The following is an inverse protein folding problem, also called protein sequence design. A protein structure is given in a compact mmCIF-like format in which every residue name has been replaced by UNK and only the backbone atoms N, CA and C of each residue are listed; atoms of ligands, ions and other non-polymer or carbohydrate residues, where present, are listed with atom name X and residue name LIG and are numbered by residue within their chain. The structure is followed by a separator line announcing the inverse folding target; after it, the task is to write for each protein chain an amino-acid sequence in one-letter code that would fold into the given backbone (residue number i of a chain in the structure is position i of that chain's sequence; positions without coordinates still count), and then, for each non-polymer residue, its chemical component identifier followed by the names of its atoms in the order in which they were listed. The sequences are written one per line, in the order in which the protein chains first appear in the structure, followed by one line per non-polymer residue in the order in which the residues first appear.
data_IF_282600165376
#
_entry.id   IF_282600165376
#
_cell.length_a   1.000
_cell.length_b   1.000
_cell.length_c   1.000
_cell.angle_alpha   90.00
_cell.angle_beta   90.00
_cell.angle_gamma   90.00
#
_symmetry.space_group_name_H-M   'P 1'
#
loop_
_entity.id
_entity.type
_entity.pdbx_description
1 polymer ?
#
# COMPACT_ATOMS: atom_id res chain seq x y z
N UNK A 1 26.76 26.67 -6.48
CA UNK A 1 26.48 27.87 -6.66
C UNK A 1 25.85 27.67 -7.82
N UNK A 2 24.46 28.70 -7.14
CA UNK A 2 22.96 28.73 -7.69
C UNK A 2 23.28 29.76 -9.00
N UNK A 3 23.20 29.90 -10.14
CA UNK A 3 22.61 30.52 -11.04
C UNK A 3 21.20 30.59 -11.09
N UNK A 4 20.21 32.13 -10.17
CA UNK A 4 19.28 32.40 -11.09
C UNK A 4 18.78 31.70 -12.23
N UNK A 5 17.90 31.28 -12.57
CA UNK A 5 17.06 31.27 -14.20
C UNK A 5 17.13 32.66 -14.45
N UNK A 6 17.54 33.47 -15.37
CA UNK A 6 16.90 34.93 -15.67
C UNK A 6 15.69 34.96 -16.12
N UNK A 7 15.33 36.30 -15.83
CA UNK A 7 13.72 36.47 -15.41
C UNK A 7 13.05 36.36 -17.10
N UNK A 8 13.97 36.74 -18.21
CA UNK A 8 13.72 36.37 -19.49
C UNK A 8 12.46 34.91 -19.72
N UNK A 9 13.27 33.94 -18.84
CA UNK A 9 12.08 32.82 -19.08
C UNK A 9 11.06 32.00 -18.54
N UNK A 10 11.02 32.73 -17.55
CA UNK A 10 9.64 32.83 -16.77
C UNK A 10 8.44 33.85 -17.78
N UNK A 11 8.77 34.71 -17.93
CA UNK A 11 7.84 35.38 -18.58
C UNK A 11 7.61 35.06 -20.07
N UNK A 12 8.45 33.98 -20.84
CA UNK A 12 8.31 33.37 -21.97
C UNK A 12 7.20 32.11 -21.58
N UNK A 13 7.29 31.53 -20.52
CA UNK A 13 6.12 30.59 -20.27
C UNK A 13 5.09 30.91 -20.53
N UNK A 14 4.51 32.26 -19.85
CA UNK A 14 3.09 32.88 -19.79
C UNK A 14 3.21 33.00 -21.24
N UNK A 15 3.60 33.63 -22.23
CA UNK A 15 3.00 33.79 -23.67
C UNK A 15 3.12 32.19 -24.41
N UNK A 16 3.55 31.09 -23.95
CA UNK A 16 3.26 30.19 -24.59
C UNK A 16 1.36 29.63 -24.09
N UNK A 17 0.65 30.39 -23.36
CA UNK A 17 -0.39 29.58 -22.55
C UNK A 17 -1.40 30.30 -23.46
N UNK A 18 -2.37 29.72 -23.81
CA UNK A 18 -3.67 29.69 -24.88
C UNK A 18 -4.08 31.31 -24.38
N UNK A 19 -4.30 31.62 -25.61
CA UNK A 19 -5.36 33.50 -24.82
C UNK A 19 -6.10 33.41 -23.82
N UNK A 20 -7.17 32.09 -23.70
CA UNK A 20 -7.95 32.34 -22.56
C UNK A 20 -7.69 32.13 -21.00
N UNK A 21 -6.63 31.11 -21.26
CA UNK A 21 -6.03 30.64 -19.93
C UNK A 21 -5.12 31.96 -19.42
N UNK A 22 -4.25 32.46 -20.22
CA UNK A 22 -3.57 34.22 -19.65
C UNK A 22 -4.58 35.03 -19.42
N UNK A 23 -6.05 35.10 -20.27
CA UNK A 23 -7.17 36.07 -19.59
C UNK A 23 -7.51 35.66 -17.83
N UNK A 24 -7.84 34.21 -18.24
CA UNK A 24 -7.73 33.48 -17.08
C UNK A 24 -6.90 34.33 -15.60
N UNK A 25 -5.99 33.77 -15.99
CA UNK A 25 -4.50 34.42 -14.95
C UNK A 25 -5.00 35.35 -14.52
N UNK A 26 -5.45 36.33 -15.43
CA UNK A 26 -5.44 38.10 -15.69
C UNK A 26 -6.69 38.39 -14.44
N UNK A 27 -7.45 37.85 -14.47
CA UNK A 27 -8.88 37.97 -13.68
C UNK A 27 -8.84 37.50 -12.46
N UNK A 28 -7.71 36.68 -11.82
CA UNK A 28 -7.44 35.58 -10.99
C UNK A 28 -6.82 37.11 -9.83
N UNK A 29 -5.85 37.97 -10.52
CA UNK A 29 -4.90 39.15 -10.09
C UNK A 29 -3.83 38.72 -10.41
N UNK A 30 -2.77 37.60 -10.47
CA UNK A 30 -1.87 36.94 -10.49
C UNK A 30 -1.28 38.40 -10.93
N UNK A 31 -0.17 38.48 -10.41
CA UNK A 31 1.40 39.36 -11.12
C UNK A 31 2.50 38.67 -11.87
N UNK A 32 2.54 37.60 -11.13
CA UNK A 32 3.38 36.48 -11.72
C UNK A 32 3.18 35.20 -12.05
N UNK A 33 3.85 34.54 -12.44
CA UNK A 33 3.85 33.04 -12.43
C UNK A 33 4.57 32.31 -11.10
N UNK A 34 4.12 31.38 -10.42
CA UNK A 34 5.28 30.55 -9.53
C UNK A 34 6.28 30.03 -10.09
N UNK A 35 7.40 29.83 -9.87
CA UNK A 35 8.70 29.89 -10.87
C UNK A 35 8.46 27.88 -10.85
N UNK A 36 7.59 26.98 -10.17
CA UNK A 36 7.10 25.77 -10.55
C UNK A 36 5.87 25.95 -11.45
N UNK A 37 5.13 26.85 -11.93
CA UNK A 37 4.20 27.08 -12.77
C UNK A 37 5.21 27.01 -14.10
N UNK A 38 5.61 27.90 -14.25
CA UNK A 38 6.31 28.77 -15.13
C UNK A 38 7.46 27.46 -15.81
N UNK A 39 8.10 26.69 -14.78
CA UNK A 39 9.02 25.41 -15.41
C UNK A 39 8.03 24.18 -16.01
N UNK A 40 6.72 24.27 -15.07
CA UNK A 40 5.96 22.35 -16.07
C UNK A 40 5.43 23.42 -17.24
N UNK A 41 5.10 25.01 -17.35
CA UNK A 41 4.50 25.08 -18.70
C UNK A 41 5.60 24.82 -19.68
N UNK A 42 7.03 25.31 -19.57
CA UNK A 42 7.82 24.98 -20.73
C UNK A 42 7.97 23.26 -20.77
N UNK A 43 7.69 22.75 -19.84
CA UNK A 43 8.33 21.12 -19.92
C UNK A 43 7.11 20.54 -20.50
N UNK A 44 5.98 21.25 -20.15
CA UNK A 44 4.51 20.21 -21.05
C UNK A 44 4.21 20.90 -22.61
N UNK A 45 4.71 22.21 -22.36
CA UNK A 45 4.20 22.94 -23.76
C UNK A 45 5.74 22.19 -24.96
N UNK A 46 6.79 21.67 -24.42
CA UNK A 46 8.10 22.08 -25.36
C UNK A 46 8.65 20.60 -25.57
N UNK A 47 7.90 19.66 -25.01
CA UNK A 47 8.81 18.29 -24.83
C UNK A 47 7.35 17.38 -24.52
N UNK A 48 7.13 15.86 -24.86
CA UNK A 48 6.30 15.08 -24.56
C UNK A 48 6.69 14.16 -23.35
N UNK A 49 8.22 14.00 -22.61
CA UNK A 49 8.54 13.39 -21.48
C UNK A 49 7.13 13.42 -20.48
N UNK A 50 7.32 12.24 -19.65
CA UNK A 50 6.07 12.18 -18.52
C UNK A 50 7.15 13.34 -17.41
N UNK A 51 6.03 14.07 -16.52
CA UNK A 51 6.65 14.69 -15.26
C UNK A 51 6.38 14.72 -13.86
N UNK A 52 6.66 14.65 -13.42
CA UNK A 52 6.72 14.34 -11.77
C UNK A 52 7.07 15.98 -11.32
N UNK A 53 5.78 16.77 -10.49
CA UNK A 53 6.01 17.95 -10.20
C UNK A 53 6.17 17.72 -7.96
N UNK A 54 6.91 17.53 -7.95
CA UNK A 54 7.11 17.74 -6.48
C UNK A 54 7.34 19.27 -5.65
N UNK A 55 5.99 19.61 -5.33
CA UNK A 55 5.73 20.97 -4.54
C UNK A 55 4.90 20.73 -3.47
N UNK A 56 5.02 21.95 -2.38
CA UNK A 56 3.84 22.12 -1.39
C UNK A 56 2.82 22.58 -1.74
N UNK A 57 1.38 22.33 -1.24
CA UNK A 57 0.19 22.34 -1.74
C UNK A 57 -0.13 24.18 -2.15
N UNK A 58 0.86 24.82 -1.05
CA UNK A 58 0.65 26.23 -1.48
C UNK A 58 1.45 26.69 -2.86
N UNK A 59 2.45 25.83 -3.53
CA UNK A 59 3.25 26.60 -4.39
C UNK A 59 2.51 26.10 -5.95
N UNK A 60 1.17 26.02 -5.58
CA UNK A 60 0.28 25.98 -6.89
C UNK A 60 0.41 24.86 -7.54
N UNK A 61 0.40 23.69 -7.52
CA UNK A 61 0.89 22.58 -8.13
C UNK A 61 -0.20 22.27 -8.83
N UNK A 62 -1.26 22.28 -8.82
CA UNK A 62 -2.53 22.26 -9.38
C UNK A 62 -2.86 22.98 -10.71
N UNK A 63 -2.64 24.09 -10.72
CA UNK A 63 -2.57 25.05 -11.70
C UNK A 63 -1.24 25.19 -12.55
N UNK A 64 -0.25 24.45 -11.86
CA UNK A 64 1.16 24.49 -12.56
C UNK A 64 1.20 23.19 -13.69
N UNK A 65 0.42 22.15 -13.07
CA UNK A 65 0.43 21.38 -14.47
C UNK A 65 -1.45 21.43 -15.15
N UNK A 66 -1.84 21.90 -14.66
CA UNK A 66 -3.57 22.05 -15.15
C UNK A 66 -3.39 23.60 -16.60
N UNK A 67 -2.80 24.78 -16.24
CA UNK A 67 -2.94 25.70 -17.25
C UNK A 67 -1.75 24.91 -18.45
N UNK A 68 -0.78 24.25 -18.76
CA UNK A 68 -0.41 24.09 -19.80
C UNK A 68 -1.05 22.65 -20.22
N UNK A 69 -1.46 21.94 -19.52
CA UNK A 69 -2.42 20.93 -19.98
C UNK A 69 -4.14 21.31 -20.75
N UNK A 70 -3.92 22.30 -20.35
CA UNK A 70 -5.79 23.02 -20.60
C UNK A 70 -5.30 23.46 -22.17
N UNK A 71 -4.04 24.33 -22.43
CA UNK A 71 -3.39 25.10 -23.27
C UNK A 71 -2.87 23.88 -24.76
N UNK A 72 -2.69 22.81 -24.26
CA UNK A 72 -2.66 21.83 -25.16
C UNK A 72 -3.75 21.06 -25.77
N UNK A 73 -4.96 21.24 -25.04
CA UNK A 73 -5.68 20.36 -25.52
C UNK A 73 -7.11 21.27 -25.60
N UNK A 74 -6.61 22.43 -25.93
CA UNK A 74 -7.63 23.37 -26.50
C UNK A 74 -8.33 23.61 -27.76
N UNK A 75 -7.63 23.21 -28.60
CA UNK A 75 -8.29 22.86 -29.95
C UNK A 75 -8.63 21.08 -30.27
N UNK A 76 -8.68 20.57 -29.18
CA UNK A 76 -9.07 19.25 -29.38
C UNK A 76 -10.28 18.85 -30.03
N UNK A 77 -10.41 18.20 -30.73
CA UNK A 77 -12.17 17.54 -30.89
C UNK A 77 -12.29 15.77 -31.03
N UNK A 78 -11.58 15.35 -30.14
CA UNK A 78 -11.81 13.87 -30.20
C UNK A 78 -12.56 13.40 -29.06
N UNK A 79 -13.54 12.44 -29.53
CA UNK A 79 -14.44 11.88 -28.50
C UNK A 79 -13.78 11.05 -27.46
N UNK A 80 -13.87 11.70 -26.15
CA UNK A 80 -13.49 10.96 -25.04
C UNK A 80 -13.09 11.74 -23.92
N UNK A 81 -12.60 11.50 -22.72
CA UNK A 81 -11.69 12.01 -22.05
C UNK A 81 -10.26 12.38 -22.53
N UNK A 82 -10.08 13.73 -22.71
CA UNK A 82 -9.16 14.24 -22.77
C UNK A 82 -7.74 14.55 -22.08
N UNK A 83 -8.24 14.68 -20.44
CA UNK A 83 -7.46 14.64 -19.42
C UNK A 83 -8.46 13.13 -18.55
N UNK A 84 -7.71 12.61 -18.03
CA UNK A 84 -7.76 11.91 -16.35
C UNK A 84 -7.39 12.48 -15.03
N UNK A 85 -7.66 12.94 -14.51
CA UNK A 85 -7.41 12.99 -13.46
C UNK A 85 -7.53 12.51 -11.87
N UNK A 86 -6.97 11.56 -12.22
CA UNK A 86 -6.96 10.11 -10.80
C UNK A 86 -6.12 11.15 -9.15
N UNK A 87 -7.42 10.74 -8.42
CA UNK A 87 -6.84 10.87 -6.87
C UNK A 87 -7.33 9.58 -6.01
N UNK A 88 -6.62 9.68 -5.09
CA UNK A 88 -6.93 8.81 -3.90
C UNK A 88 -8.43 8.84 -3.07
N UNK A 89 -9.06 10.37 -3.07
CA UNK A 89 -10.05 10.53 -2.68
C UNK A 89 -10.83 11.06 -2.94
N UNK A 90 -11.93 10.84 -2.52
CA UNK A 90 -13.26 11.70 -3.58
C UNK A 90 -13.30 13.12 -3.23
N UNK A 91 -13.04 13.04 -1.56
CA UNK A 91 -13.03 14.58 -1.22
C UNK A 91 -11.64 15.62 -2.11
N UNK A 92 -10.93 14.94 -2.37
CA UNK A 92 -9.96 15.72 -3.38
C UNK A 92 -10.43 16.35 -4.56
N UNK A 93 -11.04 15.06 -5.15
CA UNK A 93 -11.73 15.26 -6.48
C UNK A 93 -12.80 16.67 -6.46
N UNK A 94 -13.76 16.54 -5.48
CA UNK A 94 -14.82 17.60 -5.31
C UNK A 94 -13.73 19.12 -5.00
N UNK A 95 -12.99 19.08 -3.85
CA UNK A 95 -12.18 19.85 -4.35
C UNK A 95 -11.30 20.92 -5.29
N UNK A 96 -11.26 19.91 -6.04
CA UNK A 96 -10.56 20.15 -7.39
C UNK A 96 -11.18 20.22 -8.20
N UNK A 97 -12.37 19.74 -8.33
CA UNK A 97 -13.68 20.47 -9.14
C UNK A 97 -13.84 21.50 -9.07
N UNK A 98 -14.02 22.23 -7.39
CA UNK A 98 -14.54 23.59 -7.95
C UNK A 98 -13.31 24.76 -7.89
N UNK A 99 -11.98 24.53 -7.49
CA UNK A 99 -10.75 24.97 -8.20
C UNK A 99 -10.74 25.08 -9.75
N UNK A 100 -11.30 23.96 -9.94
CA UNK A 100 -11.01 23.91 -11.69
C UNK A 100 -12.11 24.34 -13.05
N UNK A 101 -13.04 24.22 -12.22
CA UNK A 101 -14.46 24.68 -12.73
C UNK A 101 -14.29 26.07 -13.52
N UNK A 102 -13.86 26.96 -12.64
CA UNK A 102 -13.87 28.53 -13.61
C UNK A 102 -12.39 28.65 -14.44
N UNK A 103 -11.66 27.91 -14.20
CA UNK A 103 -10.73 27.66 -15.37
C UNK A 103 -11.16 26.90 -16.59
N UNK A 104 -11.82 25.73 -15.95
CA UNK A 104 -12.29 24.86 -17.50
C UNK A 104 -12.98 25.49 -18.14
N UNK A 105 -14.20 26.36 -17.40
CA UNK A 105 -15.15 27.03 -17.97
C UNK A 105 -14.75 27.98 -18.81
N UNK A 106 -13.69 28.73 -18.39
CA UNK A 106 -13.35 29.70 -19.55
C UNK A 106 -12.82 29.17 -20.63
N UNK A 107 -12.22 28.16 -20.64
CA UNK A 107 -12.00 27.41 -21.85
C UNK A 107 -12.86 26.50 -22.74
N UNK A 108 -14.13 26.86 -21.94
CA UNK A 108 -15.15 25.91 -22.63
C UNK A 108 -14.88 24.31 -22.79
N UNK A 109 -14.08 23.72 -22.08
CA UNK A 109 -13.23 22.21 -21.70
C UNK A 109 -14.39 21.74 -20.37
N UNK A 110 -15.33 21.05 -20.35
CA UNK A 110 -16.24 19.80 -19.66
C UNK A 110 -15.12 19.61 -18.51
N UNK A 111 -15.50 19.62 -17.34
CA UNK A 111 -15.19 19.01 -15.83
C UNK A 111 -16.01 18.44 -15.68
N UNK A 112 -15.96 16.96 -15.46
CA UNK A 112 -16.92 15.81 -14.71
C UNK A 112 -16.07 15.45 -13.46
N UNK A 113 -16.55 15.16 -12.40
CA UNK A 113 -16.69 14.46 -11.07
C UNK A 113 -16.81 13.09 -11.30
N UNK A 114 -15.98 12.03 -11.20
CA UNK A 114 -15.90 10.42 -11.46
C UNK A 114 -16.04 9.52 -10.66
N UNK A 115 -16.77 9.64 -9.42
CA UNK A 115 -16.69 8.62 -8.14
C UNK A 115 -17.70 7.89 -7.70
N UNK A 116 -17.73 7.16 -6.50
CA UNK A 116 -19.39 6.51 -6.20
C UNK A 116 -20.45 7.62 -5.99
N UNK A 117 -20.05 8.58 -5.51
CA UNK A 117 -21.02 9.42 -4.82
C UNK A 117 -21.31 10.65 -5.74
N UNK A 118 -20.71 11.16 -6.72
CA UNK A 118 -21.17 11.80 -7.90
C UNK A 118 -22.68 11.77 -8.75
N UNK A 119 -23.00 12.80 -8.69
CA UNK A 119 -24.62 12.65 -9.59
C UNK A 119 -24.47 11.57 -10.90
N UNK A 120 -25.02 11.11 -10.79
CA UNK A 120 -25.55 10.28 -12.54
C UNK A 120 -25.74 11.39 -13.30
N UNK A 121 -26.35 11.93 -13.19
CA UNK A 121 -26.66 12.84 -14.48
C UNK A 121 -25.57 13.48 -15.00
N UNK A 122 -24.75 13.81 -14.61
CA UNK A 122 -23.37 14.84 -14.91
C UNK A 122 -22.93 13.66 -15.55
N UNK A 123 -22.50 12.33 -15.01
CA UNK A 123 -21.98 10.92 -15.95
C UNK A 123 -22.37 10.57 -16.77
N UNK A 124 -23.59 10.65 -16.95
CA UNK A 124 -24.99 10.49 -18.29
C UNK A 124 -24.37 11.22 -19.53
N UNK A 125 -24.86 12.71 -19.09
CA UNK A 125 -24.15 13.35 -19.79
C UNK A 125 -23.09 13.63 -20.82
N UNK A 126 -21.79 13.34 -19.24
CA UNK A 126 -20.31 12.80 -20.24
C UNK A 126 -20.42 11.50 -21.18
N UNK A 127 -21.18 10.72 -20.23
CA UNK A 127 -20.91 9.46 -21.32
C UNK A 127 -21.50 9.57 -22.88
N UNK A 128 -22.71 10.50 -22.85
CA UNK A 128 -23.29 10.29 -24.18
C UNK A 128 -22.69 11.61 -25.10
N UNK A 129 -21.75 12.71 -24.34
CA UNK A 129 -20.91 13.53 -25.00
C UNK A 129 -20.01 13.51 -24.31
N UNK A 130 -18.93 12.66 -24.46
CA UNK A 130 -17.81 12.64 -23.81
C UNK A 130 -16.60 13.80 -24.14
N UNK A 131 -15.69 14.36 -23.59
CA UNK A 131 -15.38 15.58 -23.87
C UNK A 131 -14.84 15.90 -22.58
N UNK A 132 -13.49 16.57 -22.79
CA UNK A 132 -12.45 17.53 -21.69
C UNK A 132 -11.91 16.66 -20.65
N UNK A 133 -12.31 16.81 -19.85
CA UNK A 133 -11.73 16.32 -17.93
C UNK A 133 -12.35 15.70 -17.20
N UNK A 134 -12.25 14.23 -16.87
CA UNK A 134 -12.71 13.43 -15.67
C UNK A 134 -11.68 13.51 -14.80
N UNK A 135 -12.19 13.83 -13.67
CA UNK A 135 -11.82 13.80 -11.81
C UNK A 135 -12.03 12.51 -11.52
N UNK A 136 -11.56 11.40 -11.49
CA UNK A 136 -11.74 10.30 -11.08
C UNK A 136 -11.16 9.19 -10.07
N UNK A 137 -12.05 8.41 -9.16
CA UNK A 137 -10.97 7.88 -8.89
C UNK A 137 -10.63 6.05 -9.14
N UNK A 138 -9.27 5.76 -8.70
CA UNK A 138 -8.98 4.29 -9.46
C UNK A 138 -10.28 3.34 -9.41
N UNK A 139 -10.90 3.24 -7.93
CA UNK A 139 -11.83 2.48 -7.71
C UNK A 139 -12.82 2.61 -9.12
N UNK A 140 -13.11 3.56 -9.82
CA UNK A 140 -14.48 4.15 -10.33
C UNK A 140 -13.93 3.94 -11.93
N UNK A 141 -12.44 3.61 -12.11
CA UNK A 141 -11.81 3.39 -13.33
C UNK A 141 -12.35 1.70 -13.51
N UNK A 142 -11.87 0.97 -12.44
CA UNK A 142 -12.13 -0.40 -12.32
C UNK A 142 -13.69 -0.98 -12.58
N UNK A 143 -14.38 -0.14 -11.38
CA UNK A 143 -15.73 -0.33 -12.13
C UNK A 143 -16.20 -0.17 -13.55
N UNK A 144 -15.58 0.81 -14.38
CA UNK A 144 -15.48 1.48 -15.74
C UNK A 144 -15.28 0.03 -16.71
N UNK A 145 -14.11 -0.49 -16.37
CA UNK A 145 -13.82 -1.38 -16.98
C UNK A 145 -14.00 -3.05 -16.41
N UNK A 146 -15.00 -2.94 -15.60
CA UNK A 146 -15.09 -4.34 -15.06
C UNK A 146 -16.72 -4.25 -16.15
N UNK A 147 -17.67 -3.68 -15.65
CA UNK A 147 -18.99 -3.13 -15.89
C UNK A 147 -19.68 -2.76 -17.08
N UNK A 148 -18.31 -2.01 -17.89
CA UNK A 148 -18.58 -1.30 -18.63
C UNK A 148 -17.20 -0.84 -19.78
N UNK A 149 -16.75 -2.21 -20.10
CA UNK A 149 -15.86 -2.31 -20.89
C UNK A 149 -15.59 -1.67 -22.00
N UNK A 150 -16.95 -1.85 -23.02
CA UNK A 150 -16.65 -0.34 -24.50
C UNK A 150 -16.87 0.60 -23.88
N UNK A 151 -17.35 1.03 -23.10
CA UNK A 151 -16.78 2.67 -22.42
C UNK A 151 -15.81 2.53 -21.79
N UNK A 152 -15.15 2.12 -21.38
CA UNK A 152 -13.82 2.53 -20.41
C UNK A 152 -12.90 2.81 -21.30
N UNK A 153 -13.17 1.40 -23.27
CA UNK A 153 -12.30 1.69 -23.87
C UNK A 153 -12.87 3.19 -24.72
N UNK A 154 -13.67 3.56 -25.03
CA UNK A 154 -13.91 4.90 -25.82
C UNK A 154 -13.95 5.87 -24.88
N UNK A 155 -13.80 5.97 -23.68
CA UNK A 155 -13.86 6.91 -22.90
C UNK A 155 -12.36 7.43 -22.68
N UNK A 156 -11.62 6.43 -22.17
CA UNK A 156 -10.39 6.15 -21.48
C UNK A 156 -9.08 6.02 -22.35
N UNK A 157 -9.51 5.14 -23.32
CA UNK A 157 -7.92 5.61 -24.43
C UNK A 157 -7.40 6.28 -25.31
N UNK A 158 -8.44 7.45 -25.35
CA UNK A 158 -8.09 8.71 -26.03
C UNK A 158 -7.47 9.91 -25.11
N UNK A 159 -7.06 9.65 -23.71
CA UNK A 159 -6.57 10.27 -22.24
C UNK A 159 -4.81 10.93 -23.59
N UNK A 160 -4.79 12.07 -23.57
CA UNK A 160 -3.65 12.84 -23.61
C UNK A 160 -2.84 12.55 -22.37
N UNK A 161 -3.33 13.08 -21.59
CA UNK A 161 -2.87 13.13 -20.14
C UNK A 161 -3.43 12.37 -19.09
N UNK A 162 -2.76 11.96 -18.31
CA UNK A 162 -3.01 11.20 -17.01
C UNK A 162 -2.37 12.07 -15.77
N UNK A 163 -3.25 12.76 -15.45
CA UNK A 163 -2.62 13.48 -13.96
C UNK A 163 -3.04 12.38 -12.74
N UNK A 164 -2.13 12.13 -12.17
CA UNK A 164 -1.60 11.38 -10.46
C UNK A 164 -1.68 12.38 -9.32
N UNK A 165 -2.88 12.69 -8.70
CA UNK A 165 -2.68 13.21 -7.84
C UNK A 165 -2.49 12.44 -6.15
N UNK A 166 -1.35 13.33 -5.30
CA UNK A 166 -1.23 12.73 -4.18
C UNK A 166 -0.43 11.26 -4.52
N UNK A 167 0.48 11.71 -5.57
CA UNK A 167 1.55 10.37 -5.65
C UNK A 167 1.68 9.62 -5.26
N UNK A 168 2.32 10.17 -3.82
CA UNK A 168 2.79 9.34 -3.05
C UNK A 168 2.18 8.53 -2.07
N UNK A 169 0.99 8.75 -2.12
CA UNK A 169 -0.18 7.76 -1.46
C UNK A 169 -0.13 6.25 -2.35
N UNK A 170 0.15 6.38 -3.37
CA UNK A 170 0.10 4.98 -4.39
C UNK A 170 1.62 4.31 -4.64
N UNK A 171 2.57 5.22 -3.98
CA UNK A 171 4.26 4.42 -4.38
C UNK A 171 4.06 2.99 -3.79
N UNK A 172 3.32 2.98 -2.50
CA UNK A 172 3.14 1.25 -1.97
C UNK A 172 2.22 0.98 -1.78
N UNK A 173 2.15 -0.52 -0.95
CA UNK A 173 0.67 -1.09 -1.03
C UNK A 173 0.02 -1.93 -1.99
N UNK A 174 -1.18 -1.96 -2.13
CA UNK A 174 -1.80 -2.92 -2.80
C UNK A 174 -2.58 -2.01 -3.64
N UNK A 175 -2.90 -1.02 -2.77
CA UNK A 175 -3.77 -0.12 -3.64
C UNK A 175 -3.39 0.96 -5.13
N UNK A 176 -1.85 0.87 -4.40
CA UNK A 176 -0.61 1.70 -5.27
C UNK A 176 -0.31 0.24 -6.92
N UNK A 177 -0.30 -1.03 -6.42
CA UNK A 177 0.07 -1.60 -7.21
C UNK A 177 -1.33 -1.72 -8.29
N UNK A 178 -3.05 -2.18 -7.69
CA UNK A 178 -3.84 -1.83 -8.13
C UNK A 178 -3.60 -0.48 -9.23
N UNK A 179 -3.51 0.63 -8.68
CA UNK A 179 -3.51 2.21 -9.76
C UNK A 179 -2.56 1.82 -10.65
N UNK A 180 -1.08 1.10 -10.48
CA UNK A 180 -0.57 1.00 -11.81
C UNK A 180 -0.85 -0.38 -12.59
N UNK A 181 -1.75 -0.77 -12.37
CA UNK A 181 -2.59 -1.74 -13.14
C UNK A 181 -2.88 -1.33 -14.02
N UNK A 182 -4.13 -0.47 -13.78
CA UNK A 182 -5.38 0.02 -14.34
C UNK A 182 -4.91 1.76 -15.38
N UNK A 183 -3.74 1.81 -14.65
CA UNK A 183 -2.53 3.22 -16.15
C UNK A 183 -2.37 1.97 -16.85
N UNK A 184 -2.00 0.61 -16.88
CA UNK A 184 -1.14 0.12 -18.19
C UNK A 184 -2.19 -0.51 -18.44
N UNK A 185 -3.66 -1.05 -18.09
CA UNK A 185 -4.33 -1.33 -19.10
C UNK A 185 -5.13 -0.18 -19.86
N UNK A 186 -4.96 1.31 -19.45
CA UNK A 186 -5.74 2.08 -20.43
C UNK A 186 -4.81 2.86 -21.49
N UNK A 187 -3.43 2.20 -21.34
CA UNK A 187 -2.31 2.68 -21.84
C UNK A 187 -2.55 1.13 -23.12
N UNK A 188 -2.50 -0.24 -22.49
CA UNK A 188 -2.88 -1.15 -23.78
C UNK A 188 -4.12 -0.86 -24.96
N UNK A 189 -5.00 -0.24 -24.31
CA UNK A 189 -6.41 0.22 -25.10
C UNK A 189 -5.87 1.44 -26.07
N UNK A 190 -4.88 2.03 -25.56
CA UNK A 190 -4.77 3.34 -26.57
C UNK A 190 -3.72 3.68 -27.30
N UNK A 191 -4.08 4.04 -29.05
CA UNK A 191 -3.19 4.04 -29.44
C UNK A 191 -1.75 4.64 -29.31
N UNK A 192 -1.54 5.51 -28.47
CA UNK A 192 -0.09 5.50 -27.61
C UNK A 192 -0.38 5.67 -26.71
N UNK A 193 0.73 5.61 -25.75
CA UNK A 193 0.47 5.46 -23.96
C UNK A 193 0.43 7.43 -23.74
N UNK A 194 -1.40 7.62 -22.50
CA UNK A 194 -1.18 9.16 -22.24
C UNK A 194 0.19 9.45 -21.50
N UNK A 195 0.55 10.96 -21.65
CA UNK A 195 1.90 11.36 -20.90
C UNK A 195 0.97 11.47 -19.36
N UNK A 196 1.70 11.21 -18.13
CA UNK A 196 1.33 11.10 -17.27
C UNK A 196 1.98 12.33 -16.35
N UNK A 197 1.70 12.97 -15.41
CA UNK A 197 1.45 14.09 -14.46
C UNK A 197 1.82 13.68 -13.16
N UNK A 198 2.48 13.32 -12.63
CA UNK A 198 2.74 12.81 -11.19
C UNK A 198 2.40 14.13 -10.09
N UNK A 199 1.84 14.43 -9.45
CA UNK A 199 1.63 15.32 -8.60
C UNK A 199 1.89 14.77 -6.94
N UNK A 200 2.81 15.65 -6.37
CA UNK A 200 2.92 15.03 -4.71
C UNK A 200 3.78 16.26 -3.58
N UNK A 201 3.10 16.23 -2.59
CA UNK A 201 3.79 17.73 -1.78
C UNK A 201 5.13 17.22 -1.43
N UNK A 202 5.72 16.19 -1.29
CA UNK A 202 6.96 15.86 -0.85
C UNK A 202 6.95 14.13 -1.43
N UNK A 203 8.23 13.85 -1.86
CA UNK A 203 8.80 12.40 -2.41
C UNK A 203 10.02 12.47 -1.79
N UNK A 204 9.92 11.00 -0.56
CA UNK A 204 11.22 10.98 -0.04
C UNK A 204 12.18 10.33 -0.92
N UNK A 205 11.75 9.64 -1.99
CA UNK A 205 12.29 8.69 -3.01
C UNK A 205 11.77 9.10 -4.43
N UNK A 206 12.42 9.93 -5.50
CA UNK A 206 12.14 10.64 -6.36
C UNK A 206 12.50 9.62 -7.50
N UNK A 207 13.20 8.53 -7.66
CA UNK A 207 13.29 7.09 -8.19
C UNK A 207 12.36 6.35 -8.17
N UNK A 208 12.29 6.25 -6.84
CA UNK A 208 10.61 4.93 -7.02
C UNK A 208 10.09 5.89 -7.49
N UNK A 209 9.24 6.87 -7.43
CA UNK A 209 8.11 7.80 -7.88
C UNK A 209 7.84 7.62 -9.69
N UNK A 210 9.08 7.76 -9.99
CA UNK A 210 9.68 7.78 -11.70
C UNK A 210 9.28 6.91 -12.08
N UNK A 211 9.96 5.67 -10.99
CA UNK A 211 9.83 3.90 -11.81
C UNK A 211 8.46 4.09 -11.42
N UNK A 212 7.46 4.00 -10.25
CA UNK A 212 6.11 3.69 -10.80
C UNK A 212 5.33 4.71 -11.36
N UNK A 213 5.60 5.62 -11.77
CA UNK A 213 4.77 6.76 -12.94
C UNK A 213 4.70 6.38 -14.05
N UNK A 214 6.44 5.97 -14.65
CA UNK A 214 6.68 5.16 -16.06
C UNK A 214 7.67 3.89 -15.57
N UNK A 215 7.00 2.62 -15.34
CA UNK A 215 8.19 2.01 -15.40
C UNK A 215 9.04 1.56 -16.46
N UNK A 216 8.40 1.61 -17.70
CA UNK A 216 8.84 1.28 -18.92
C UNK A 216 10.08 1.89 -18.99
N UNK A 217 10.26 3.07 -19.05
CA UNK A 217 11.40 4.04 -18.94
C UNK A 217 11.36 5.23 -18.03
N UNK A 218 11.95 4.83 -16.85
CA UNK A 218 11.83 5.61 -15.63
C UNK A 218 12.66 6.99 -15.39
N UNK A 219 13.81 6.86 -16.34
CA UNK A 219 14.72 7.58 -16.76
C UNK A 219 14.07 9.03 -17.61
N UNK A 220 13.51 8.59 -18.51
CA UNK A 220 12.80 9.91 -19.19
C UNK A 220 11.39 10.63 -18.53
N UNK A 221 11.11 10.40 -17.35
CA UNK A 221 10.34 10.96 -16.43
C UNK A 221 10.92 12.60 -16.13
N UNK A 222 11.19 13.49 -16.37
CA UNK A 222 11.43 15.01 -15.87
C UNK A 222 10.92 15.13 -14.69
N UNK A 223 11.74 15.87 -13.79
CA UNK A 223 11.24 16.25 -12.20
C UNK A 223 11.62 17.85 -12.02
N UNK A 224 10.11 18.19 -11.28
CA UNK A 224 10.24 19.41 -11.22
C UNK A 224 9.67 19.68 -9.71
N UNK A 225 11.00 19.99 -9.20
CA UNK A 225 10.88 20.10 -7.70
C UNK A 225 11.10 21.59 -7.31
N UNK A 226 9.84 21.80 -6.50
CA UNK A 226 10.16 23.69 -6.33
C UNK A 226 10.97 23.27 -4.76
N UNK A 227 11.71 24.04 -4.80
CA UNK A 227 12.38 24.60 -3.74
C UNK A 227 11.77 25.70 -2.76
N UNK A 228 10.77 24.88 -1.81
CA UNK A 228 10.10 26.25 -1.09
C UNK A 228 11.14 26.48 0.08
N UNK A 229 11.03 27.47 0.13
CA UNK A 229 11.34 28.41 1.38
C UNK A 229 10.42 27.39 2.39
N UNK A 230 9.69 26.78 2.72
CA UNK A 230 8.88 26.17 3.59
C UNK A 230 9.54 26.51 5.11
N UNK A 231 8.50 26.99 5.60
CA UNK A 231 9.06 27.71 7.31
C UNK A 231 9.65 26.68 7.74
N UNK A 232 10.80 26.76 8.15
CA UNK A 232 11.42 25.39 8.77
C UNK A 232 10.28 24.76 9.90
N UNK A 233 10.03 23.41 9.76
CA UNK A 233 9.12 22.79 10.20
C UNK A 233 10.16 22.78 12.26
N UNK A 234 9.45 23.52 12.98
CA UNK A 234 10.49 23.32 14.27
C UNK A 234 9.52 22.30 14.90
N UNK A 235 9.39 21.20 14.50
CA UNK A 235 8.82 20.18 15.48
C UNK A 235 9.16 19.81 16.88
N UNK A 236 8.34 20.08 17.68
CA UNK A 236 8.74 20.36 19.25
C UNK A 236 7.79 18.65 19.81
N UNK A 237 8.39 17.84 20.34
CA UNK A 237 7.89 16.58 20.23
C UNK A 237 7.54 16.61 22.59
N UNK A 238 6.54 16.05 22.50
CA UNK A 238 6.55 16.66 23.81
C UNK A 238 6.04 15.20 24.44
N UNK A 239 6.86 14.67 25.08
CA UNK A 239 5.99 13.34 26.22
C UNK A 239 5.61 13.73 27.23
N UNK A 240 4.44 13.45 27.39
CA UNK A 240 4.10 13.69 28.72
C UNK A 240 3.22 12.27 29.20
N UNK A 241 4.86 12.12 30.36
CA UNK A 241 4.56 10.94 31.69
C UNK A 241 3.30 11.74 32.23
N UNK A 242 1.99 11.12 32.11
CA UNK A 242 0.73 11.04 33.03
C UNK A 242 0.75 10.07 34.19
N UNK A 243 0.86 11.15 34.97
CA UNK A 243 0.78 9.91 36.16
C UNK A 243 -0.49 9.29 36.38
N UNK A 244 -0.79 7.51 36.61
CA UNK A 244 -1.78 7.48 36.61
C UNK A 244 -2.87 8.04 36.90
N UNK A 245 -3.67 8.64 36.35
CA UNK A 245 -4.78 9.08 36.68
C UNK A 245 -5.73 7.63 37.55
N UNK A 246 -5.82 7.40 39.54
CA UNK A 246 -6.66 6.24 39.39
C UNK A 246 -8.13 6.33 39.84
N UNK A 247 -8.97 7.19 38.61
CA UNK A 247 -9.87 7.63 38.83
C UNK A 247 -10.72 8.05 37.64
N UNK A 248 -10.11 8.08 36.39
CA UNK A 248 -10.92 7.77 34.98
C UNK A 248 -11.30 7.04 34.74
N UNK A 249 -12.68 6.84 34.47
CA UNK A 249 -13.62 5.44 33.89
C UNK A 249 -13.21 5.31 32.49
N UNK A 250 -11.57 5.22 31.79
CA UNK A 250 -11.11 4.73 30.81
C UNK A 250 -11.23 3.12 30.64
N UNK A 251 -11.87 2.56 30.81
CA UNK A 251 -12.29 1.29 31.41
C UNK A 251 -12.53 0.55 29.49
N UNK A 252 -12.54 1.18 28.93
CA UNK A 252 -12.77 0.25 27.66
C UNK A 252 -11.59 0.03 26.68
N UNK A 253 -11.03 -1.52 27.40
CA UNK A 253 -9.96 -1.89 26.64
C UNK A 253 -10.27 -2.26 24.98
N UNK A 254 -9.43 -1.61 23.99
CA UNK A 254 -9.94 -2.08 22.91
C UNK A 254 -10.17 -3.70 22.57
N UNK A 255 -11.49 -3.64 22.34
CA UNK A 255 -11.86 -4.62 22.06
C UNK A 255 -11.15 -5.44 21.28
N UNK A 256 -9.86 -6.16 21.14
CA UNK A 256 -9.16 -6.76 20.42
C UNK A 256 -10.38 -8.18 20.25
N UNK A 257 -11.22 -8.03 19.28
CA UNK A 257 -11.99 -9.26 19.17
C UNK A 257 -10.81 -10.21 18.59
N UNK A 258 -11.28 -11.97 19.68
CA UNK A 258 -10.40 -12.36 19.12
C UNK A 258 -10.38 -12.80 17.69
N UNK A 259 -9.45 -12.40 17.10
CA UNK A 259 -9.31 -12.84 15.98
C UNK A 259 -9.30 -14.07 15.93
N UNK A 260 -9.62 -14.96 15.34
CA UNK A 260 -9.80 -16.41 15.12
C UNK A 260 -9.24 -16.22 13.73
N UNK A 261 -8.00 -16.50 13.50
CA UNK A 261 -7.04 -16.88 12.81
C UNK A 261 -5.94 -15.43 12.12
N UNK A 262 -6.10 -14.54 13.33
CA UNK A 262 -5.19 -13.58 13.13
C UNK A 262 -4.10 -14.29 13.65
N UNK A 263 -2.71 -14.60 12.35
CA UNK A 263 -1.34 -14.94 12.38
C UNK A 263 -0.53 -14.29 13.93
N UNK A 264 -0.26 -14.90 15.06
CA UNK A 264 0.69 -14.36 16.19
C UNK A 264 2.53 -14.10 15.18
N UNK A 265 2.87 -13.05 15.39
CA UNK A 265 4.12 -12.69 14.70
C UNK A 265 5.00 -12.99 16.17
N UNK A 266 6.26 -13.90 15.90
CA UNK A 266 7.58 -14.11 16.67
C UNK A 266 7.52 -13.17 17.83
N UNK A 267 7.86 -11.98 17.71
CA UNK A 267 8.02 -11.22 18.72
C UNK A 267 6.80 -11.18 19.59
N UNK A 268 5.83 -11.32 19.42
CA UNK A 268 4.48 -11.25 20.32
C UNK A 268 4.73 -12.82 21.08
N UNK A 269 5.22 -14.00 20.50
CA UNK A 269 5.06 -15.10 21.34
C UNK A 269 6.55 -14.88 22.31
N UNK A 270 7.40 -14.00 21.26
CA UNK A 270 8.75 -14.22 22.57
C UNK A 270 8.33 -13.20 23.77
N UNK A 271 7.83 -11.84 23.90
CA UNK A 271 7.23 -11.05 24.83
C UNK A 271 6.32 -11.85 25.32
N UNK A 272 5.66 -12.99 24.73
CA UNK A 272 4.42 -13.70 25.90
C UNK A 272 5.17 -14.75 26.95
N UNK A 273 6.57 -15.33 26.39
CA UNK A 273 7.50 -16.25 27.14
C UNK A 273 7.97 -15.40 28.40
N UNK A 274 8.54 -13.79 27.72
CA UNK A 274 8.70 -13.00 28.58
C UNK A 274 8.13 -12.92 29.95
N UNK A 275 6.72 -12.52 29.57
CA UNK A 275 5.61 -12.20 30.65
C UNK A 275 5.72 -13.51 31.44
N UNK A 276 5.99 -14.81 31.53
CA UNK A 276 5.67 -16.32 31.80
C UNK A 276 7.26 -16.33 32.66
N UNK A 277 8.30 -15.92 32.27
CA UNK A 277 9.52 -16.09 33.16
C UNK A 277 9.82 -15.22 33.85
N UNK A 278 8.89 -13.64 33.67
CA UNK A 278 8.98 -12.73 35.09
C UNK A 278 8.52 -13.29 36.45
N UNK A 279 8.83 -12.17 37.61
CA UNK A 279 7.78 -12.74 38.42
C UNK A 279 7.25 -11.12 38.74
N UNK A 280 7.25 -9.81 37.83
CA UNK A 280 6.67 -8.34 38.73
C UNK A 280 5.07 -8.91 37.84
N UNK A 281 3.81 -8.35 38.30
CA UNK A 281 2.61 -8.14 37.73
C UNK A 281 2.75 -6.79 37.33
N UNK A 282 2.30 -7.27 36.11
CA UNK A 282 1.86 -5.60 35.62
C UNK A 282 0.54 -4.76 35.84
N UNK A 283 0.82 -3.26 36.18
CA UNK A 283 0.06 -2.45 36.98
C UNK A 283 -1.28 -2.90 36.55
N UNK A 284 -1.15 -2.71 35.52
CA UNK A 284 -1.97 -2.12 34.28
C UNK A 284 -3.52 -3.59 34.49
N UNK A 285 -3.67 -4.67 35.09
CA UNK A 285 -4.17 -6.00 35.15
C UNK A 285 -5.10 -5.95 35.84
N UNK A 286 -6.28 -6.09 36.03
CA UNK A 286 -7.44 -6.39 36.68
C UNK A 286 -7.41 -7.49 37.54
N UNK A 287 -8.15 -7.57 38.75
CA UNK A 287 -8.19 -8.91 39.36
C UNK A 287 -7.99 -10.07 38.47
N UNK A 288 -9.45 -10.19 37.32
CA UNK A 288 -9.17 -11.47 36.66
C UNK A 288 -8.28 -11.74 35.92
N UNK A 289 -7.80 -10.64 35.22
CA UNK A 289 -6.50 -10.72 35.00
C UNK A 289 -5.35 -11.49 35.53
N UNK A 290 -5.02 -10.72 36.74
CA UNK A 290 -4.08 -11.41 37.57
C UNK A 290 -4.26 -12.81 38.12
N UNK A 291 -5.49 -13.12 38.61
CA UNK A 291 -5.71 -14.59 38.88
C UNK A 291 -5.23 -15.17 37.15
N UNK A 292 -5.74 -15.00 36.58
CA UNK A 292 -5.42 -15.91 35.42
C UNK A 292 -3.57 -15.83 34.24
N UNK A 293 -3.00 -14.60 35.31
CA UNK A 293 -1.72 -14.70 34.72
C UNK A 293 -1.09 -15.64 35.74
N UNK A 294 -1.23 -15.71 37.10
CA UNK A 294 -0.85 -16.40 38.38
C UNK A 294 -1.07 -17.71 37.77
N UNK A 295 -2.34 -18.23 37.60
CA UNK A 295 -2.97 -19.65 37.00
C UNK A 295 -1.93 -20.35 35.90
N UNK A 296 -1.73 -19.63 34.53
CA UNK A 296 -0.54 -19.57 34.01
C UNK A 296 0.95 -20.05 34.34
N UNK A 297 1.08 -18.62 35.02
CA UNK A 297 2.61 -18.81 35.36
C UNK A 297 2.93 -20.11 36.34
N UNK A 298 2.05 -20.55 37.01
CA UNK A 298 2.04 -21.45 37.90
C UNK A 298 1.77 -23.20 36.70
N UNK A 299 1.34 -23.08 35.91
CA UNK A 299 1.58 -24.35 35.11
C UNK A 299 2.63 -23.99 33.93
N UNK A 300 3.08 -22.94 33.85
CA UNK A 300 4.66 -22.71 33.10
C UNK A 300 5.78 -22.96 33.84
N UNK A 301 5.71 -23.05 35.29
CA UNK A 301 6.34 -23.66 36.62
C UNK A 301 6.22 -25.14 36.15
N UNK A 302 5.03 -25.84 36.58
CA UNK A 302 4.75 -26.89 37.32
C UNK A 302 4.95 -28.03 35.74
N UNK A 303 5.38 -27.46 34.74
CA UNK A 303 5.15 -28.22 33.29
C UNK A 303 7.11 -27.98 33.10
N UNK A 304 7.38 -27.02 33.66
CA UNK A 304 8.67 -26.84 33.83
C UNK A 304 9.65 -26.14 31.91
N UNK A 305 8.39 -25.62 31.31
CA UNK A 305 8.77 -24.78 29.99
C UNK A 305 9.50 -23.61 29.97
N UNK A 306 10.50 -23.50 31.69
CA UNK A 306 11.32 -22.59 31.29
C UNK A 306 12.65 -23.28 30.39
N UNK A 307 12.71 -24.40 30.44
CA UNK A 307 14.09 -25.26 29.92
C UNK A 307 13.35 -26.94 29.24
N UNK A 308 12.15 -26.86 29.45
CA UNK A 308 11.26 -27.82 28.50
C UNK A 308 10.75 -27.62 27.23
N UNK A 309 10.69 -28.17 26.14
CA UNK A 309 9.68 -27.58 25.02
C UNK A 309 8.81 -28.83 24.67
N UNK A 310 9.06 -30.16 25.24
CA UNK A 310 8.32 -31.13 25.10
C UNK A 310 7.55 -31.76 26.27
N UNK A 311 6.55 -31.80 26.05
CA UNK A 311 5.46 -32.55 27.33
C UNK A 311 4.12 -32.96 26.37
N UNK A 312 4.42 -34.37 27.58
CA UNK A 312 3.68 -35.53 26.92
C UNK A 312 1.91 -35.77 27.76
N UNK A 313 1.10 -35.38 26.96
CA UNK A 313 -0.37 -35.52 27.68
C UNK A 313 -1.00 -36.84 26.91
N UNK A 314 -0.74 -37.67 28.08
CA UNK A 314 -1.72 -39.15 27.38
C UNK A 314 -1.01 -39.91 26.25
N UNK A 315 -1.18 -39.78 25.40
CA UNK A 315 -0.81 -40.87 23.74
C UNK A 315 0.07 -39.25 23.08
N UNK A 316 -0.10 -38.39 23.04
CA UNK A 316 -0.09 -37.21 22.55
C UNK A 316 1.02 -35.89 23.12
N UNK A 317 1.92 -36.28 22.17
CA UNK A 317 2.93 -35.13 22.33
C UNK A 317 3.26 -33.57 22.14
N UNK A 318 3.04 -33.12 22.70
CA UNK A 318 2.94 -31.30 22.87
C UNK A 318 4.38 -30.79 22.50
N UNK A 319 4.64 -29.74 21.66
CA UNK A 319 5.93 -29.50 21.40
C UNK A 319 5.99 -27.77 20.93
N UNK A 320 6.22 -27.01 22.23
CA UNK A 320 6.45 -25.85 22.33
C UNK A 320 7.51 -25.26 21.44
N UNK A 321 7.21 -24.95 20.30
CA UNK A 321 8.70 -23.86 19.28
C UNK A 321 8.73 -22.53 20.02
N UNK A 322 7.50 -21.82 20.85
CA UNK A 322 7.63 -20.41 21.31
C UNK A 322 8.13 -19.42 20.15
N UNK A 323 7.52 -19.74 18.93
CA UNK A 323 7.38 -19.06 17.68
C UNK A 323 6.55 -18.68 17.22
N UNK A 324 6.34 -18.05 16.37
CA UNK A 324 4.66 -17.11 15.88
C UNK A 324 4.34 -18.22 14.98
N UNK A 325 3.33 -17.83 14.40
CA UNK A 325 1.99 -19.08 14.10
C UNK A 325 2.58 -19.46 12.73
N UNK A 326 2.78 -18.81 11.69
CA UNK A 326 3.63 -19.20 10.54
C UNK A 326 4.96 -20.11 10.55
N UNK A 327 5.79 -19.67 11.93
CA UNK A 327 6.95 -20.94 11.74
C UNK A 327 6.32 -22.26 12.18
N UNK A 328 5.74 -22.22 13.33
CA UNK A 328 4.49 -23.35 13.69
C UNK A 328 3.93 -24.12 12.80
N UNK A 329 3.20 -23.62 11.50
CA UNK A 329 2.81 -24.04 10.37
C UNK A 329 3.58 -24.44 9.65
N UNK A 330 4.52 -24.10 9.92
CA UNK A 330 6.06 -24.59 8.52
C UNK A 330 6.64 -25.23 9.36
N UNK A 331 6.62 -25.75 10.37
CA UNK A 331 7.30 -26.89 11.24
C UNK A 331 6.28 -28.12 11.28
N UNK A 332 4.93 -28.06 11.46
CA UNK A 332 4.00 -28.85 11.40
C UNK A 332 4.30 -29.60 9.78
N UNK A 333 3.68 -29.12 8.98
CA UNK A 333 4.54 -29.60 7.53
C UNK A 333 5.54 -30.32 7.46
N UNK A 334 6.75 -29.98 8.13
CA UNK A 334 8.04 -30.40 8.24
C UNK A 334 8.13 -31.90 9.02
N UNK A 335 7.49 -31.47 10.22
CA UNK A 335 6.77 -32.91 11.11
C UNK A 335 6.14 -33.93 9.59
N UNK A 336 5.34 -33.37 9.08
CA UNK A 336 4.38 -34.10 8.23
C UNK A 336 5.14 -35.05 6.88
N UNK A 337 6.29 -34.32 6.60
CA UNK A 337 7.33 -34.40 5.73
C UNK A 337 8.00 -35.83 6.37
N UNK A 338 8.41 -35.41 7.36
CA UNK A 338 9.05 -36.87 8.57
C UNK A 338 8.17 -37.86 8.55
N UNK A 339 6.60 -37.87 8.19
CA UNK A 339 5.25 -38.84 8.50
C UNK A 339 5.18 -38.72 9.79
N UNK A 340 4.84 -38.10 10.85
CA UNK A 340 4.20 -37.49 11.80
C UNK A 340 2.98 -37.22 11.43
N UNK A 341 1.77 -36.91 12.25
CA UNK A 341 0.75 -36.67 12.23
C UNK A 341 0.82 -35.53 13.48
N UNK A 342 0.39 -34.15 13.27
CA UNK A 342 0.69 -33.25 13.85
C UNK A 342 -0.61 -32.16 13.65
N UNK A 343 -1.05 -31.41 14.85
CA UNK A 343 -1.93 -30.04 15.20
C UNK A 343 -1.69 -29.31 15.40
N UNK A 344 -1.73 -27.71 14.74
CA UNK A 344 -1.35 -26.49 15.00
C UNK A 344 -1.97 -26.01 16.72
N UNK A 345 -1.20 -25.33 17.34
CA UNK A 345 -1.74 -24.94 17.67
C UNK A 345 -1.07 -23.38 18.32
N UNK A 346 -1.42 -22.36 19.50
CA UNK A 346 -0.46 -20.92 19.53
C UNK A 346 0.67 -20.90 19.79
N UNK A 347 1.25 -21.67 20.46
CA UNK A 347 2.45 -21.58 20.83
C UNK A 347 3.46 -23.13 20.58
N UNK A 348 2.35 -23.60 19.38
CA UNK A 348 3.60 -25.22 18.95
C UNK A 348 2.76 -26.03 18.18
N UNK A 349 3.09 -27.08 18.48
CA UNK A 349 2.36 -28.60 17.46
C UNK A 349 2.09 -29.76 18.55
N UNK A 350 1.20 -30.34 18.70
CA UNK A 350 0.66 -31.68 19.15
C UNK A 350 1.15 -32.84 18.36
N UNK A 351 1.90 -33.93 18.44
CA UNK A 351 2.28 -34.93 17.99
C UNK A 351 1.21 -35.77 18.30
N UNK A 352 0.32 -36.59 17.08
CA UNK A 352 -0.28 -37.31 17.91
C UNK A 352 0.21 -38.83 18.21
N UNK A 353 -0.51 -39.72 18.94
CA UNK A 353 0.06 -41.14 19.34
C UNK A 353 1.82 -41.28 19.16
N UNK A 354 2.96 -40.50 20.01
CA UNK A 354 4.17 -40.72 19.97
C UNK A 354 4.30 -40.37 21.48
N UNK A 355 5.55 -41.11 21.54
CA UNK A 355 6.17 -40.79 23.22
C UNK A 355 7.63 -40.15 22.60
N UNK A 356 7.87 -39.26 23.45
CA UNK A 356 9.25 -38.55 23.67
C UNK A 356 10.41 -39.31 23.29
N UNK A 357 10.39 -40.74 23.35
CA UNK A 357 11.86 -41.23 22.84
C UNK A 357 11.36 -41.82 21.62
N UNK A 358 10.50 -41.82 20.90
CA UNK A 358 10.29 -41.80 19.42
C UNK A 358 10.12 -40.70 18.43
N UNK A 359 9.96 -39.49 19.20
CA UNK A 359 10.03 -38.41 18.87
C UNK A 359 11.71 -37.17 18.38
N UNK A 360 12.00 -37.55 19.95
CA UNK A 360 13.28 -37.24 19.66
C UNK A 360 14.67 -37.73 18.26
N UNK A 361 14.59 -38.91 17.95
CA UNK A 361 15.24 -38.66 16.94
C UNK A 361 15.12 -38.58 15.52
N UNK A 362 13.55 -38.35 15.35
CA UNK A 362 12.87 -37.79 14.20
C UNK A 362 13.62 -36.01 14.49
N UNK A 363 13.28 -35.63 15.40
CA UNK A 363 13.72 -34.17 15.68
C UNK A 363 15.22 -33.93 15.68
N UNK A 364 16.05 -34.70 15.70
CA UNK A 364 17.75 -34.53 15.78
C UNK A 364 17.41 -35.03 14.35
N UNK A 365 17.27 -35.66 13.23
CA UNK A 365 17.12 -36.09 12.36
C UNK A 365 17.08 -35.18 11.43
N UNK A 366 15.85 -33.90 11.34
CA UNK A 366 15.32 -32.76 11.02
C UNK A 366 16.65 -31.32 11.12
N UNK A 367 17.03 -31.77 12.32
CA UNK A 367 18.38 -30.77 13.31
C UNK A 367 19.58 -31.05 12.12
N UNK A 368 19.25 -31.89 11.78
CA UNK A 368 20.93 -32.25 10.84
C UNK A 368 20.81 -32.10 9.85
N UNK A 369 19.29 -32.16 8.97
CA UNK A 369 19.54 -32.24 7.46
C UNK A 369 19.69 -30.34 7.06
N UNK A 370 21.12 -30.58 6.19
CA UNK A 370 21.66 -29.14 6.02
C UNK A 370 20.47 -28.48 4.71
N UNK A 371 19.93 -28.97 3.97
CA UNK A 371 19.19 -28.42 2.39
C UNK A 371 17.51 -28.75 2.50
N UNK A 372 16.65 -28.41 3.62
CA UNK A 372 15.34 -28.46 3.54
C UNK A 372 14.43 -27.53 2.16
N UNK A 373 14.30 -28.27 0.88
CA UNK A 373 13.72 -27.53 0.08
C UNK A 373 12.30 -26.99 0.00
N UNK A 374 11.84 -25.44 0.48
CA UNK A 374 11.06 -25.19 0.18
C UNK A 374 10.06 -25.81 -0.12
N UNK A 375 9.75 -25.98 -1.66
CA UNK A 375 8.88 -26.92 -2.35
C UNK A 375 8.68 -28.23 -1.88
N UNK A 376 9.81 -29.12 -1.35
CA UNK A 376 9.75 -30.59 -1.04
C UNK A 376 8.47 -30.33 0.73
N UNK A 377 8.74 -29.02 1.20
CA UNK A 377 7.80 -28.85 2.64
C UNK A 377 6.22 -28.73 2.54
N UNK A 378 5.99 -27.81 1.06
CA UNK A 378 5.38 -27.40 0.17
C UNK A 378 3.77 -28.67 0.19
N UNK A 379 4.62 -29.54 -0.39
CA UNK A 379 3.86 -30.92 -0.73
C UNK A 379 3.01 -31.49 0.27
N UNK A 380 3.45 -31.21 1.87
CA UNK A 380 2.98 -31.44 2.79
C UNK A 380 2.05 -31.17 3.65
N UNK A 381 1.66 -29.60 2.99
CA UNK A 381 0.97 -28.54 3.80
C UNK A 381 -0.49 -29.02 3.30
N UNK A 382 -1.57 -29.53 3.92
CA UNK A 382 -2.66 -30.01 4.42
C UNK A 382 -3.20 -28.74 3.19
N UNK A 383 -3.85 -27.57 4.12
CA UNK A 383 -4.92 -26.99 3.22
C UNK A 383 -4.21 -26.05 2.66
N UNK A 384 -3.37 -26.19 1.83
CA UNK A 384 -2.54 -24.91 0.78
C UNK A 384 -3.65 -24.47 -0.14
N UNK A 385 -4.84 -24.61 0.01
CA UNK A 385 -5.65 -23.80 -1.23
C UNK A 385 -6.70 -22.99 0.21
N UNK A 386 -6.59 -23.26 1.10
CA UNK A 386 -7.25 -22.46 2.43
C UNK A 386 -6.88 -21.04 2.13
N UNK A 387 -8.04 -19.77 2.09
CA UNK A 387 -7.82 -18.25 2.02
C UNK A 387 -8.38 -17.61 0.88
N UNK A 388 -8.20 -16.25 1.08
CA UNK A 388 -8.93 -15.64 -0.02
C UNK A 388 -8.74 -16.09 -1.33
N UNK A 389 -9.47 -16.38 -2.25
CA UNK A 389 -9.25 -16.78 -3.87
C UNK A 389 -8.39 -17.51 -4.25
N UNK A 390 -8.09 -18.28 -3.02
CA UNK A 390 -6.79 -19.21 -3.14
C UNK A 390 -7.27 -20.82 -3.94
N UNK A 391 -8.72 -20.88 -3.76
CA UNK A 391 -9.20 -22.19 -4.41
C UNK A 391 -9.61 -22.26 -5.89
N UNK A 392 -9.33 -20.93 -6.33
CA UNK A 392 -8.98 -20.39 -7.70
C UNK A 392 -7.72 -20.77 -8.61
N UNK A 393 -6.52 -21.25 -7.84
CA UNK A 393 -5.45 -21.13 -8.15
C UNK A 393 -5.15 -22.56 -8.20
N UNK A 394 -4.64 -23.05 -9.68
CA UNK A 394 -3.82 -24.33 -10.08
C UNK A 394 -3.37 -24.90 -8.59
N UNK A 395 -2.84 -26.14 -7.99
CA UNK A 395 -2.40 -26.26 -6.66
C UNK A 395 -0.86 -26.35 -7.33
N UNK A 396 -0.14 -26.66 -7.93
CA UNK A 396 1.59 -26.52 -8.40
C UNK A 396 1.27 -25.18 -8.39
N UNK A 397 0.78 -24.12 -8.62
CA UNK A 397 0.92 -22.45 -8.34
C UNK A 397 0.69 -22.19 -7.15
N UNK A 398 -0.40 -22.64 -6.35
CA UNK A 398 -0.24 -22.58 -4.51
C UNK A 398 1.02 -23.02 -3.47
N UNK A 399 1.09 -24.27 -4.00
CA UNK A 399 2.52 -24.99 -3.80
C UNK A 399 4.14 -24.28 -3.93
N UNK A 400 3.78 -23.44 -5.40
CA UNK A 400 5.20 -22.45 -5.56
C UNK A 400 4.81 -21.39 -4.92
N UNK A 401 3.76 -20.61 -5.03
CA UNK A 401 3.42 -19.62 -4.06
C UNK A 401 3.82 -19.66 -2.13
N UNK A 402 3.33 -20.63 -2.07
CA UNK A 402 4.03 -21.13 -0.16
C UNK A 402 5.47 -21.34 -0.15
N UNK A 403 5.98 -22.07 -1.01
CA UNK A 403 6.89 -22.56 -1.41
C UNK A 403 8.08 -20.80 -1.02
N UNK A 404 8.16 -20.02 -1.70
CA UNK A 404 8.81 -18.83 -2.06
C UNK A 404 8.02 -17.94 -0.98
N UNK A 405 6.50 -18.12 -0.28
CA UNK A 405 6.47 -17.12 0.40
C UNK A 405 6.97 -17.69 2.03
N UNK A 406 7.17 -18.56 1.76
CA UNK A 406 8.20 -19.69 3.53
C UNK A 406 8.81 -20.08 3.59
N UNK A 407 10.08 -19.94 2.60
CA UNK A 407 11.68 -20.21 2.23
C UNK A 407 12.53 -19.91 3.04
N UNK A 408 12.42 -18.63 3.61
CA UNK A 408 13.43 -18.31 4.90
C UNK A 408 12.61 -18.80 6.33
N UNK A 409 11.70 -19.68 6.74
CA UNK A 409 11.01 -20.18 7.76
C UNK A 409 11.46 -21.91 7.35
N UNK A 410 11.70 -22.05 6.76
CA UNK A 410 11.64 -23.63 5.80
C UNK A 410 13.57 -23.63 5.98
N UNK A 411 14.36 -22.37 5.74
CA UNK A 411 15.24 -22.39 6.45
C UNK A 411 15.97 -22.61 8.01
N UNK A 412 14.54 -21.96 8.45
CA UNK A 412 15.11 -22.20 10.30
C UNK A 412 14.60 -24.13 10.67
N UNK A 413 13.99 -24.29 10.28
CA UNK A 413 13.14 -25.93 10.52
C UNK A 413 14.75 -26.56 11.36
N UNK A 414 15.94 -26.89 10.96
CA UNK A 414 16.67 -27.51 11.34
C UNK A 414 17.20 -26.56 12.84
N UNK A 415 17.25 -25.46 12.90
CA UNK A 415 17.04 -24.49 14.46
C UNK A 415 16.55 -24.91 15.08
N UNK A 416 15.08 -24.95 14.69
CA UNK A 416 13.76 -25.39 15.54
C UNK A 416 13.66 -26.50 16.04
N UNK A 417 14.37 -27.65 15.14
CA UNK A 417 14.74 -29.28 15.91
C UNK A 417 15.63 -28.88 16.40
N UNK A 418 16.48 -28.34 16.51
CA UNK A 418 17.57 -28.59 17.69
C UNK A 418 17.47 -27.43 18.87
N UNK A 419 16.83 -26.81 18.77
CA UNK A 419 15.91 -26.08 20.13
C UNK A 419 15.44 -27.04 21.33
N UNK A 420 14.69 -28.36 20.28
CA UNK A 420 13.91 -29.48 21.17
C UNK A 420 14.17 -30.70 21.59
#
# INVERSE_FOLDING_TARGET
MNSPASGSGLEAAYHLLHPKVRRWIRDQGWDELREIQARTILAVLEDDRDILISATTAAGKTEAAFLPILTSIAERSASGFSVLYVSPLKALINDQFRRLEGLCESMEIPVVKWHGDAPQAEKKKAMNKPDGIALITPESIEAMFVRRPADAKRLLSVAEFIVVDELHSFLQGPRGLHVASLLRRIDAMAARPARRVGLSATIGDLGQARAWLRPTNPGSVEQLVANSDAPELRLQVRGYIEPPDLDDPGGVVPRFEPATGEPAHDRLIAEMRKVYLADDVPPYLDARARDLLEEGREMFRELDLESRSLVQEDRDMHVFLWRGSQATAVFSAALAMAGLQSGVHELGVTVSKIKESELRPILSKLAETRNIGPHDVSEFVANIKVGKFREQVPENLARSLWARQNGDKVTEIPVMAAAL
#
